data_IF_275088203113
#
_entry.id   IF_275088203113
#
_cell.length_a   1.000
_cell.length_b   1.000
_cell.length_c   1.000
_cell.angle_alpha   90.00
_cell.angle_beta   90.00
_cell.angle_gamma   90.00
#
_symmetry.space_group_name_H-M   'P 1'
#
loop_
_entity.id
_entity.type
_entity.pdbx_description
1 polymer ?
#
# COMPACT_ATOMS: atom_id res chain seq x y z
N UNK A 1 -5.61 -22.77 -2.14
CA UNK A 1 -4.36 -22.74 -3.07
C UNK A 1 -3.10 -21.70 -2.74
N UNK A 2 -2.05 -22.60 -2.61
CA UNK A 2 -0.82 -21.70 -2.59
C UNK A 2 -0.29 -20.92 -3.56
N UNK A 3 -0.97 -21.64 -4.68
CA UNK A 3 -0.28 -20.36 -6.06
C UNK A 3 -1.67 -19.33 -6.64
N UNK A 4 -2.58 -18.60 -5.69
CA UNK A 4 -3.53 -18.01 -5.41
C UNK A 4 -3.01 -16.18 -4.58
N UNK A 5 -2.91 -15.43 -5.51
CA UNK A 5 -2.69 -14.11 -4.66
C UNK A 5 -3.55 -13.37 -4.26
N UNK A 6 -4.61 -13.82 -4.19
CA UNK A 6 -5.76 -13.62 -3.39
C UNK A 6 -5.68 -14.38 -2.05
N UNK A 7 -5.28 -15.35 -2.40
CA UNK A 7 -5.12 -16.12 -0.88
C UNK A 7 -3.83 -15.79 -0.04
N UNK A 8 -2.98 -15.32 -0.80
CA UNK A 8 -1.54 -15.01 0.00
C UNK A 8 -1.40 -13.43 0.63
N UNK A 9 -2.22 -12.22 -0.24
CA UNK A 9 -2.98 -11.57 0.43
C UNK A 9 -3.75 -11.09 1.23
N UNK A 10 -4.88 -12.41 1.18
CA UNK A 10 -6.00 -12.02 2.60
C UNK A 10 -4.81 -12.46 4.05
N UNK A 11 -4.27 -13.44 3.95
CA UNK A 11 -3.34 -13.86 4.58
C UNK A 11 -2.61 -12.99 5.21
N UNK A 12 -1.79 -12.13 4.60
CA UNK A 12 -1.41 -10.81 4.87
C UNK A 12 -2.03 -9.86 5.31
N UNK A 13 -3.24 -9.05 5.33
CA UNK A 13 -4.19 -8.57 5.84
C UNK A 13 -4.34 -9.09 7.47
N UNK A 14 -4.73 -10.84 7.48
CA UNK A 14 -4.79 -11.19 8.78
C UNK A 14 -3.46 -10.69 9.90
N UNK A 15 -2.56 -11.35 9.37
CA UNK A 15 -1.38 -10.61 10.19
C UNK A 15 -1.56 -9.41 10.24
N UNK A 16 -1.42 -8.26 9.43
CA UNK A 16 -1.26 -7.09 10.09
C UNK A 16 -2.50 -7.06 11.21
N UNK A 17 -3.76 -7.20 10.94
CA UNK A 17 -4.89 -7.39 11.88
C UNK A 17 -4.79 -7.38 13.32
N UNK A 18 -3.73 -8.89 13.15
CA UNK A 18 -2.88 -9.32 14.67
C UNK A 18 -1.59 -8.42 14.86
N UNK A 19 -1.30 -7.63 14.45
CA UNK A 19 -0.40 -6.93 14.73
C UNK A 19 1.08 -7.59 14.20
N UNK A 20 1.14 -8.05 13.33
CA UNK A 20 2.31 -8.82 12.65
C UNK A 20 2.78 -7.92 11.02
N UNK A 21 3.04 -6.75 10.88
CA UNK A 21 3.14 -6.21 9.90
C UNK A 21 4.06 -6.97 9.21
N UNK A 22 5.86 -7.22 9.28
CA UNK A 22 6.29 -8.26 8.97
C UNK A 22 6.04 -9.59 8.13
N UNK A 23 5.12 -9.86 9.04
CA UNK A 23 4.66 -11.13 8.27
C UNK A 23 3.63 -11.10 7.13
N UNK A 24 2.81 -9.67 7.68
CA UNK A 24 1.84 -9.15 6.36
C UNK A 24 2.68 -8.52 5.26
N UNK A 25 3.96 -8.05 5.43
CA UNK A 25 4.32 -7.66 4.19
C UNK A 25 5.71 -9.03 3.49
N UNK A 26 5.71 -10.42 3.79
CA UNK A 26 5.98 -11.06 3.69
C UNK A 26 4.92 -12.15 2.50
N UNK A 27 3.96 -12.29 3.30
CA UNK A 27 2.66 -12.41 2.52
C UNK A 27 2.35 -11.73 1.08
N UNK A 28 2.31 -10.55 1.54
CA UNK A 28 2.52 -9.39 -0.19
C UNK A 28 3.09 -9.77 -0.89
N UNK A 29 4.35 -9.85 -0.33
CA UNK A 29 5.91 -10.34 -1.17
C UNK A 29 5.31 -11.45 -2.23
N UNK A 30 5.29 -12.29 -1.36
CA UNK A 30 4.38 -14.01 -2.18
C UNK A 30 3.36 -13.59 -3.13
N UNK A 31 2.72 -13.01 -2.98
CA UNK A 31 1.44 -12.61 -4.16
C UNK A 31 1.69 -12.09 -4.92
N UNK A 32 2.61 -11.14 -4.64
CA UNK A 32 3.47 -10.24 -5.91
C UNK A 32 4.32 -11.09 -6.47
N UNK A 33 5.05 -11.82 -6.56
CA UNK A 33 5.59 -13.04 -7.06
C UNK A 33 4.75 -13.98 -7.79
N UNK A 34 3.82 -13.85 -7.24
CA UNK A 34 2.83 -14.87 -8.15
C UNK A 34 2.23 -14.16 -9.40
N UNK A 35 1.94 -12.56 -8.76
CA UNK A 35 1.21 -11.26 -10.02
C UNK A 35 1.70 -10.13 -9.54
N UNK A 36 2.68 -9.58 -10.44
CA UNK A 36 3.41 -8.26 -10.11
C UNK A 36 2.74 -7.18 -9.89
N UNK A 37 1.61 -7.63 -10.62
CA UNK A 37 0.74 -6.25 -11.07
C UNK A 37 -0.50 -6.30 -10.12
N UNK A 38 -0.38 -7.53 -8.99
CA UNK A 38 -2.05 -7.43 -8.39
C UNK A 38 -2.39 -6.18 -7.41
N UNK A 39 -3.45 -5.63 -7.92
CA UNK A 39 -3.56 -4.47 -7.37
C UNK A 39 -3.90 -4.29 -6.04
N UNK A 40 -4.83 -5.18 -5.72
CA UNK A 40 -5.22 -4.91 -4.53
C UNK A 40 -3.94 -5.57 -3.27
N UNK A 41 -3.02 -6.24 -3.65
CA UNK A 41 -1.98 -6.60 -2.97
C UNK A 41 -1.23 -5.23 -2.44
N UNK A 42 -0.65 -4.53 -3.62
CA UNK A 42 -0.21 -3.49 -3.96
C UNK A 42 -0.93 -2.36 -2.87
N UNK A 43 -2.04 -2.08 -3.07
CA UNK A 43 -2.74 -1.12 -2.09
C UNK A 43 -2.71 -1.54 -0.69
N UNK A 44 -2.26 -2.88 -0.27
CA UNK A 44 -2.13 -3.60 0.78
C UNK A 44 -1.12 -3.46 1.45
N UNK A 45 0.33 -3.77 0.81
CA UNK A 45 1.20 -3.21 1.50
C UNK A 45 1.19 -1.47 1.48
N UNK A 46 0.78 -0.84 1.08
CA UNK A 46 1.10 0.67 1.39
C UNK A 46 0.15 0.93 2.65
N UNK A 47 -0.73 0.01 2.59
CA UNK A 47 -1.46 0.33 4.06
C UNK A 47 -0.43 -0.09 5.35
N UNK A 48 0.00 -1.39 5.27
CA UNK A 48 0.53 -1.75 6.15
C UNK A 48 1.99 -0.76 6.51
N UNK A 49 2.70 -0.30 4.86
CA UNK A 49 4.19 0.49 5.15
C UNK A 49 3.88 1.64 6.00
N UNK A 50 2.79 2.06 5.51
CA UNK A 50 1.97 3.57 6.68
C UNK A 50 1.64 3.28 7.55
N UNK A 51 0.90 2.29 8.24
CA UNK A 51 0.19 2.39 9.74
C UNK A 51 0.94 1.36 10.63
N UNK A 52 1.78 0.29 9.78
CA UNK A 52 2.17 -0.90 10.62
C UNK A 52 4.04 -0.40 10.49
N UNK A 53 4.34 -0.23 9.60
CA UNK A 53 6.03 0.12 9.51
C UNK A 53 6.10 1.70 9.73
N UNK A 54 5.29 2.51 9.13
CA UNK A 54 5.33 4.42 9.35
C UNK A 54 6.40 4.56 7.91
N UNK A 55 6.48 3.78 7.38
CA UNK A 55 7.09 3.69 5.85
C UNK A 55 6.72 4.38 4.99
N UNK A 56 6.69 5.90 4.85
CA UNK A 56 5.50 6.77 4.50
C UNK A 56 5.79 6.51 2.30
N UNK A 57 7.40 6.61 2.62
CA UNK A 57 7.78 6.80 1.41
C UNK A 57 7.65 5.41 0.47
N UNK A 58 7.33 4.26 0.98
CA UNK A 58 7.08 2.85 0.82
C UNK A 58 5.61 2.52 0.26
N UNK A 59 4.88 3.14 1.13
CA UNK A 59 3.34 3.30 1.03
C UNK A 59 3.03 4.44 0.10
N UNK A 60 3.78 5.29 -0.07
CA UNK A 60 3.62 6.21 -1.73
C UNK A 60 4.20 5.49 -2.81
N UNK A 61 4.95 4.84 -2.50
CA UNK A 61 5.78 3.82 -4.02
C UNK A 61 4.23 3.11 -4.38
N UNK A 62 4.06 2.38 -3.16
CA UNK A 62 3.11 1.06 -3.68
C UNK A 62 1.63 1.78 -3.81
N UNK A 63 0.98 2.98 -3.83
CA UNK A 63 -0.15 3.26 -4.14
C UNK A 63 0.09 4.27 -5.43
N UNK A 64 1.34 4.62 -6.18
CA UNK A 64 1.73 5.40 -7.18
C UNK A 64 1.64 4.13 -8.11
N UNK A 65 2.08 2.87 -7.99
CA UNK A 65 1.92 1.44 -8.94
C UNK A 65 0.90 1.59 -9.51
N UNK A 66 -0.56 1.27 -8.00
CA UNK A 66 -1.87 0.56 -8.03
C UNK A 66 -2.74 1.85 -8.87
N UNK A 67 -2.30 3.16 -9.18
CA UNK A 67 -2.66 4.32 -9.77
C UNK A 67 -1.90 4.10 -11.24
N UNK A 68 -0.60 3.66 -11.42
CA UNK A 68 -0.35 3.48 -12.66
C UNK A 68 -0.65 2.06 -13.54
N UNK A 69 -1.09 1.01 -12.91
CA UNK A 69 -1.42 0.25 -12.86
C UNK A 69 -2.90 -0.10 -13.39
N UNK A 70 -3.81 0.59 -12.47
CA UNK A 70 -5.09 0.59 -12.65
C UNK A 70 -6.08 1.65 -12.71
N UNK A 71 -5.74 3.17 -12.68
CA UNK A 71 -5.84 4.00 -12.22
C UNK A 71 -7.77 4.34 -12.08
N UNK A 72 -8.40 3.34 -13.05
CA UNK A 72 -10.17 3.81 -12.90
C UNK A 72 -10.55 2.78 -12.33
N UNK A 73 -9.64 1.71 -11.53
CA UNK A 73 -10.31 0.35 -11.01
C UNK A 73 -10.76 1.02 -9.61
N UNK A 74 -11.05 0.42 -8.91
CA UNK A 74 -11.76 0.52 -7.17
C UNK A 74 -10.20 0.82 -6.24
N UNK A 75 -9.19 -0.22 -6.85
CA UNK A 75 -8.14 0.04 -6.03
C UNK A 75 -7.26 0.98 -6.37
N UNK A 76 -7.66 1.55 -7.82
CA UNK A 76 -6.65 2.69 -8.44
C UNK A 76 -7.55 3.95 -7.41
N UNK A 77 -8.61 4.00 -7.00
CA UNK A 77 -9.19 5.17 -7.08
C UNK A 77 -9.08 5.23 -4.96
N UNK A 78 -9.14 4.15 -4.51
CA UNK A 78 -8.71 4.00 -2.77
C UNK A 78 -7.31 4.83 -2.92
N UNK A 79 -6.65 4.07 -3.71
CA UNK A 79 -4.89 4.01 -4.04
C UNK A 79 -4.98 5.70 -4.45
N UNK A 80 -5.46 6.89 -5.29
CA UNK A 80 -5.38 8.39 -5.20
C UNK A 80 -5.59 8.24 -3.66
N UNK A 81 -6.92 8.53 -3.36
CA UNK A 81 -7.39 8.89 -1.92
C UNK A 81 -6.30 8.66 -0.73
N UNK A 82 -5.93 7.80 -0.65
CA UNK A 82 -4.85 7.26 0.17
C UNK A 82 -3.45 8.28 0.30
N UNK A 83 -3.09 8.38 -1.23
CA UNK A 83 -2.20 9.26 -1.50
C UNK A 83 -2.34 11.10 -1.05
N UNK A 84 -3.99 11.15 -1.25
CA UNK A 84 -4.08 12.50 -1.16
C UNK A 84 -4.57 12.90 0.32
N UNK A 85 -4.42 11.79 1.30
CA UNK A 85 -5.20 12.12 2.97
C UNK A 85 -3.50 12.24 3.37
N UNK A 86 -2.81 11.24 2.92
CA UNK A 86 -1.03 11.38 3.04
C UNK A 86 -0.45 12.78 2.82
N UNK A 87 -0.89 13.02 1.86
CA UNK A 87 -0.01 14.40 1.24
C UNK A 87 -0.76 15.97 2.40
N UNK A 88 -1.74 15.72 2.27
CA UNK A 88 -2.79 16.39 3.27
C UNK A 88 -2.35 16.41 4.54
N UNK A 89 -2.10 15.26 5.12
CA UNK A 89 -1.66 14.95 6.41
C UNK A 89 -0.24 15.12 7.02
N UNK A 90 0.44 15.54 5.91
CA UNK A 90 2.14 15.77 5.89
C UNK A 90 2.57 16.54 5.11
N UNK A 91 2.32 17.90 4.58
CA UNK A 91 2.43 18.70 3.81
C UNK A 91 3.95 18.92 3.55
N UNK A 92 4.52 19.04 4.79
CA UNK A 92 5.51 19.46 4.86
C UNK A 92 6.53 18.46 5.18
N UNK A 93 6.07 17.35 5.55
CA UNK A 93 7.52 15.90 5.53
C UNK A 93 7.11 15.24 4.91
N UNK A 94 6.19 14.88 3.63
CA UNK A 94 6.59 13.93 2.95
C UNK A 94 7.28 14.13 1.48
N UNK A 95 8.27 14.04 0.87
CA UNK A 95 8.60 14.66 0.13
C UNK A 95 9.51 16.05 0.52
N UNK A 96 9.22 16.34 1.36
CA UNK A 96 9.95 17.80 1.86
C UNK A 96 9.21 19.04 1.07
N UNK A 97 8.28 19.01 0.86
CA UNK A 97 7.41 20.05 0.45
C UNK A 97 7.47 20.96 0.89
N UNK A 98 7.27 22.36 0.86
CA UNK A 98 6.94 23.34 1.99
C UNK A 98 5.54 23.27 1.98
N UNK A 99 4.79 23.78 3.41
CA UNK A 99 3.63 23.88 3.94
C UNK A 99 2.96 24.90 3.14
N UNK A 100 2.16 25.21 2.06
CA UNK A 100 1.37 25.89 1.51
C UNK A 100 0.80 26.76 2.79
N UNK A 101 0.92 28.07 2.21
CA UNK A 101 0.58 29.20 3.65
C UNK A 101 1.27 29.37 3.93
N UNK A 102 2.49 28.27 4.05
CA UNK A 102 3.15 28.69 5.94
C UNK A 102 4.03 30.02 5.60
#
# INVERSE_FOLDING_TARGET
SPNDPNLSTDLGVSYYYTNQPDKALEQFDHSLKLDAKHTKTLLNVGIVKAFGKQDLEGAMKAWQEVVQIAPESPEGQAAKRALDSLRSAHPGGVAGTPKPGA
#
